data_IF_121894352088
#
_entry.id   IF_121894352088
#
_cell.length_a   1.000
_cell.length_b   1.000
_cell.length_c   1.000
_cell.angle_alpha   90.00
_cell.angle_beta   90.00
_cell.angle_gamma   90.00
#
_symmetry.space_group_name_H-M   'P 1'
#
loop_
_entity.id
_entity.type
_entity.pdbx_description
1 polymer ?
#
# COMPACT_ATOMS: atom_id res chain seq x y z
N UNK A 1 40.87 -5.36 -9.52
CA UNK A 1 39.77 -6.66 -9.74
C UNK A 1 38.30 -6.30 -9.94
N UNK A 2 38.40 -5.53 -10.59
CA UNK A 2 35.98 -5.46 -10.61
C UNK A 2 35.50 -7.17 -10.28
N UNK A 3 35.36 -7.27 -9.20
CA UNK A 3 34.61 -8.37 -8.69
C UNK A 3 32.79 -8.68 -9.41
N UNK A 4 32.57 -9.93 -10.14
CA UNK A 4 31.55 -10.23 -10.73
C UNK A 4 30.39 -9.46 -10.24
N UNK A 5 29.80 -8.90 -9.89
CA UNK A 5 28.63 -8.24 -9.23
C UNK A 5 27.74 -8.65 -9.66
N UNK A 6 26.61 -9.43 -9.18
CA UNK A 6 25.63 -10.05 -9.61
C UNK A 6 24.22 -8.75 -8.97
N UNK A 7 23.58 -8.54 -10.36
CA UNK A 7 21.96 -7.43 -10.01
C UNK A 7 21.16 -7.72 -10.62
N UNK A 8 20.35 -7.34 -9.60
CA UNK A 8 18.65 -8.17 -9.95
C UNK A 8 18.06 -7.26 -11.65
N UNK A 9 18.20 -7.89 -12.45
CA UNK A 9 17.97 -7.25 -14.02
C UNK A 9 16.34 -6.95 -14.14
N UNK A 10 15.82 -5.90 -14.59
CA UNK A 10 14.74 -5.62 -15.34
C UNK A 10 13.39 -6.99 -15.17
N UNK A 11 13.63 -7.96 -15.57
CA UNK A 11 13.02 -9.30 -16.02
C UNK A 11 12.30 -9.20 -14.54
N UNK A 12 13.18 -9.50 -13.63
CA UNK A 12 12.38 -9.47 -12.06
C UNK A 12 11.39 -8.90 -11.82
N UNK A 13 11.48 -7.60 -11.93
CA UNK A 13 10.49 -6.30 -11.90
C UNK A 13 9.56 -6.61 -12.20
N UNK A 14 9.47 -7.10 -13.60
CA UNK A 14 8.06 -7.13 -14.37
C UNK A 14 7.32 -8.52 -14.12
N UNK A 15 8.05 -8.96 -13.52
CA UNK A 15 7.43 -10.46 -12.86
C UNK A 15 6.87 -9.94 -11.71
N UNK A 16 7.33 -9.66 -10.71
CA UNK A 16 6.80 -8.68 -9.69
C UNK A 16 5.31 -7.95 -10.22
N UNK A 17 5.52 -7.71 -11.15
CA UNK A 17 4.55 -6.35 -11.74
C UNK A 17 3.23 -7.31 -12.05
N UNK A 18 3.47 -8.31 -12.92
CA UNK A 18 2.31 -9.13 -13.10
C UNK A 18 1.89 -10.58 -11.90
N UNK A 19 2.58 -10.40 -10.74
CA UNK A 19 2.54 -11.42 -9.88
C UNK A 19 1.27 -10.89 -9.09
N UNK A 20 0.97 -11.45 -8.07
CA UNK A 20 -0.10 -11.75 -6.86
C UNK A 20 0.43 -10.53 -5.76
N UNK A 21 -0.34 -9.46 -5.39
CA UNK A 21 -1.70 -9.05 -5.57
C UNK A 21 -2.27 -8.96 -7.18
N UNK A 22 -3.04 -9.04 -6.81
CA UNK A 22 -4.85 -9.06 -8.19
C UNK A 22 -3.36 -7.78 -9.16
N UNK A 23 -3.44 -8.00 -10.52
CA UNK A 23 -2.81 -6.73 -10.91
C UNK A 23 -3.60 -5.50 -11.54
N UNK A 24 -4.65 -5.89 -11.48
CA UNK A 24 -5.96 -4.77 -11.52
C UNK A 24 -5.53 -3.29 -10.34
N UNK A 25 -5.21 -3.87 -9.20
CA UNK A 25 -5.08 -3.30 -7.88
C UNK A 25 -4.57 -1.90 -7.81
N UNK A 26 -3.62 -1.56 -8.55
CA UNK A 26 -2.49 -1.24 -8.67
C UNK A 26 -2.65 0.30 -9.69
N UNK A 27 -3.17 0.05 -11.16
CA UNK A 27 -3.51 0.86 -11.83
C UNK A 27 -5.26 1.49 -11.32
N UNK A 28 -6.10 0.77 -10.72
CA UNK A 28 -7.16 1.08 -10.23
C UNK A 28 -7.20 2.49 -9.03
N UNK A 29 -5.96 1.98 -7.95
CA UNK A 29 -5.53 2.75 -6.83
C UNK A 29 -4.59 3.99 -7.55
N UNK A 30 -4.53 4.42 -8.56
CA UNK A 30 -3.03 4.93 -8.37
C UNK A 30 -3.57 6.75 -8.22
N UNK A 31 -4.54 7.10 -8.81
CA UNK A 31 -5.76 8.04 -8.69
C UNK A 31 -6.23 8.62 -7.36
N UNK A 32 -6.91 7.22 -6.83
CA UNK A 32 -7.00 7.69 -5.16
C UNK A 32 -5.62 8.36 -4.30
N UNK A 33 -4.56 7.00 -4.44
CA UNK A 33 -3.31 7.53 -3.56
C UNK A 33 -3.02 8.87 -3.75
N UNK A 34 -2.87 9.11 -5.21
CA UNK A 34 -2.28 10.72 -5.49
C UNK A 34 -3.06 11.66 -4.76
N UNK A 35 -4.40 11.73 -4.49
CA UNK A 35 -5.84 12.02 -4.44
C UNK A 35 -5.04 12.60 -2.77
N UNK A 36 -5.72 11.66 -2.24
CA UNK A 36 -5.15 11.31 -0.60
C UNK A 36 -3.78 12.02 -0.22
N UNK A 37 -2.87 11.59 -1.07
CA UNK A 37 -2.18 12.29 -1.13
C UNK A 37 -1.72 13.90 -1.00
N UNK A 38 -2.31 14.44 -2.27
CA UNK A 38 -2.66 15.82 -2.04
C UNK A 38 -2.99 16.15 -0.96
N UNK A 39 -4.33 16.17 -0.51
CA UNK A 39 -5.39 16.62 0.52
C UNK A 39 -4.45 16.81 1.74
N UNK A 40 -3.60 15.33 2.40
CA UNK A 40 -3.68 15.43 3.09
C UNK A 40 -1.83 15.75 3.99
N UNK A 41 -0.90 15.75 3.08
CA UNK A 41 0.43 16.07 3.21
C UNK A 41 0.71 14.35 3.13
N UNK A 42 0.25 13.91 4.01
CA UNK A 42 0.43 12.49 4.57
C UNK A 42 1.41 11.30 3.40
N UNK A 43 2.28 10.51 3.83
CA UNK A 43 2.62 8.82 2.73
C UNK A 43 1.35 8.33 2.82
N UNK A 44 1.33 8.03 2.18
CA UNK A 44 -0.09 6.94 1.43
C UNK A 44 0.35 5.41 0.95
N UNK A 45 0.09 4.62 1.38
CA UNK A 45 0.19 3.54 1.11
C UNK A 45 -1.41 2.41 0.81
N UNK A 46 -1.14 1.49 -0.43
CA UNK A 46 -2.03 0.72 -0.49
C UNK A 46 -1.79 -0.63 -0.17
N UNK A 47 -2.70 -1.23 0.72
CA UNK A 47 -2.17 -2.31 1.98
C UNK A 47 -3.22 -3.78 1.01
N UNK A 48 -2.82 -4.70 0.98
CA UNK A 48 -2.93 -5.94 0.96
C UNK A 48 -2.70 -7.26 2.33
N UNK A 49 -3.64 -7.95 2.69
CA UNK A 49 -3.36 -8.95 3.51
C UNK A 49 -2.91 -10.06 2.62
N UNK A 50 -1.60 -10.05 2.89
CA UNK A 50 -0.56 -11.26 2.21
C UNK A 50 -0.13 -12.13 3.69
N UNK A 51 -0.69 -13.46 4.07
CA UNK A 51 -0.31 -14.52 4.72
C UNK A 51 -0.94 -14.04 6.14
N UNK A 52 0.04 -13.64 6.85
CA UNK A 52 0.08 -13.15 8.24
C UNK A 52 0.54 -11.55 8.10
N UNK A 53 0.79 -11.14 6.60
CA UNK A 53 1.24 -9.64 6.78
C UNK A 53 0.41 -8.99 6.07
N UNK A 54 0.54 -7.50 6.59
CA UNK A 54 0.08 -6.43 5.83
C UNK A 54 0.97 -5.85 4.85
N UNK A 55 1.09 -6.17 3.23
CA UNK A 55 1.91 -5.99 2.16
C UNK A 55 2.04 -4.73 1.43
N UNK A 56 2.57 -3.43 1.09
CA UNK A 56 2.68 -2.76 0.41
C UNK A 56 2.57 -2.91 -1.09
N UNK A 57 1.50 -2.67 -1.86
CA UNK A 57 1.33 -3.40 -2.75
C UNK A 57 1.08 -1.38 -4.27
N UNK A 58 1.11 -0.76 -3.51
CA UNK A 58 1.19 0.90 -4.10
C UNK A 58 1.13 2.09 -3.21
N UNK A 59 2.33 3.00 -2.90
CA UNK A 59 2.66 3.95 -2.47
C UNK A 59 3.06 5.10 -3.03
N UNK A 60 2.60 6.31 -2.26
CA UNK A 60 2.70 7.83 -2.76
C UNK A 60 3.28 8.27 -1.59
N UNK A 61 4.68 8.41 -1.53
CA UNK A 61 5.44 9.72 -0.88
C UNK A 61 5.33 10.60 -0.12
N UNK A 62 5.05 10.64 0.77
CA UNK A 62 4.90 11.99 2.09
C UNK A 62 5.60 13.46 2.04
N UNK A 63 5.18 13.88 3.30
CA UNK A 63 6.17 15.65 3.26
C UNK A 63 7.47 14.97 4.69
N UNK A 64 7.13 13.53 4.80
CA UNK A 64 8.13 13.48 5.52
C UNK A 64 8.86 11.94 5.10
N UNK A 65 8.80 12.03 3.94
CA UNK A 65 9.22 10.48 2.86
C UNK A 65 10.52 10.49 3.69
N UNK A 66 11.50 11.74 3.79
CA UNK A 66 13.06 11.84 4.25
C UNK A 66 13.36 10.55 6.02
N UNK A 67 12.25 10.56 6.48
CA UNK A 67 12.18 10.18 8.31
C UNK A 67 11.43 8.93 8.13
N UNK A 68 10.21 8.89 7.26
CA UNK A 68 9.41 7.78 7.36
C UNK A 68 9.43 6.90 5.84
N UNK A 69 9.76 6.86 4.87
CA UNK A 69 9.91 6.46 3.57
C UNK A 69 8.93 5.18 3.33
N UNK A 70 8.15 5.23 2.74
CA UNK A 70 7.40 4.10 2.08
C UNK A 70 7.74 3.80 0.76
N UNK A 71 7.50 2.51 0.67
CA UNK A 71 8.06 1.70 -0.43
C UNK A 71 6.99 0.52 -1.00
N UNK A 72 7.03 -0.28 -1.93
CA UNK A 72 6.72 -1.17 -2.37
C UNK A 72 7.06 -2.47 -2.42
N UNK A 73 6.37 -3.55 -1.72
CA UNK A 73 7.22 -4.30 -1.23
C UNK A 73 7.14 -4.99 0.52
N UNK A 74 6.99 -3.44 0.94
CA UNK A 74 7.60 -3.30 2.42
C UNK A 74 6.24 -4.12 3.34
N UNK A 75 6.53 -4.88 4.17
CA UNK A 75 5.49 -5.57 4.97
C UNK A 75 5.12 -5.32 6.72
N UNK A 76 4.12 -4.64 7.06
CA UNK A 76 3.64 -4.46 8.26
C UNK A 76 3.70 -5.79 8.88
N UNK A 77 3.70 -5.26 10.17
CA UNK A 77 2.87 -6.54 11.47
C UNK A 77 1.31 -5.90 11.83
N UNK A 78 0.25 -7.04 11.71
CA UNK A 78 -0.83 -7.16 11.73
C UNK A 78 -1.28 -5.95 12.90
N UNK A 79 -0.96 -5.89 13.96
CA UNK A 79 -0.76 -4.86 14.85
C UNK A 79 -0.98 -3.16 14.12
N UNK A 80 -0.53 -2.70 13.06
CA UNK A 80 -0.67 -1.28 12.58
C UNK A 80 -1.94 -1.30 12.38
N UNK A 81 -1.98 0.12 12.19
CA UNK A 81 -3.68 1.06 11.59
C UNK A 81 -4.28 -0.19 10.29
N UNK A 82 -3.13 0.00 9.29
CA UNK A 82 -3.37 -1.10 7.96
C UNK A 82 -3.76 -2.24 8.66
N UNK A 83 -2.85 -3.16 9.24
CA UNK A 83 -2.88 -4.51 9.62
C UNK A 83 -4.70 -4.73 10.57
N UNK A 84 -5.02 -3.76 11.25
CA UNK A 84 -6.34 -3.98 12.19
C UNK A 84 -7.24 -3.69 11.48
N UNK A 85 -7.39 -3.31 10.05
CA UNK A 85 -8.04 -2.69 8.80
C UNK A 85 -8.36 -3.59 8.25
N UNK A 86 -7.48 -4.55 7.67
CA UNK A 86 -7.44 -5.68 6.89
C UNK A 86 -8.41 -6.42 7.66
N UNK A 87 -7.86 -7.17 8.90
CA UNK A 87 -8.36 -7.92 9.88
C UNK A 87 -9.65 -7.89 10.11
N UNK A 88 -10.67 -6.32 9.48
CA UNK A 88 -11.67 -5.94 10.01
C UNK A 88 -11.95 -6.32 11.45
N UNK A 89 -13.18 -5.77 11.74
CA UNK A 89 -13.58 -5.81 13.01
C UNK A 89 -13.67 -6.81 13.89
N UNK A 90 -12.94 -7.17 15.36
CA UNK A 90 -13.08 -8.30 15.74
C UNK A 90 -14.51 -8.87 15.82
N UNK A 91 -15.71 -8.02 16.07
CA UNK A 91 -16.86 -8.25 15.96
C UNK A 91 -17.44 -7.95 14.57
N UNK A 92 -18.26 -9.07 13.78
CA UNK A 92 -18.42 -8.74 12.81
C UNK A 92 -19.61 -7.53 12.44
N UNK A 93 -19.27 -6.54 11.52
CA UNK A 93 -20.08 -5.13 11.33
C UNK A 93 -19.21 -4.43 10.45
N UNK A 94 -19.41 -4.29 9.33
CA UNK A 94 -18.71 -3.09 8.32
C UNK A 94 -19.13 -1.54 8.92
N UNK A 95 -17.66 -1.09 9.15
CA UNK A 95 -17.39 0.32 9.65
C UNK A 95 -17.19 1.05 8.81
N UNK A 96 -17.80 0.65 7.67
CA UNK A 96 -18.34 2.48 6.61
C UNK A 96 -19.29 3.21 7.02
N UNK A 97 -18.45 3.76 8.31
CA UNK A 97 -19.63 5.09 8.28
C UNK A 97 -19.58 5.79 7.27
N UNK A 98 -21.72 5.41 6.40
CA UNK A 98 -21.78 6.46 5.64
C UNK A 98 -21.81 7.54 5.63
N UNK A 99 -21.08 8.46 5.04
CA UNK A 99 -21.03 9.75 5.43
C UNK A 99 -22.53 9.79 4.91
N UNK A 100 -23.98 10.85 5.68
CA UNK A 100 -24.73 11.42 5.22
C UNK A 100 -24.67 12.51 5.07
N UNK A 101 -24.47 12.84 3.45
CA UNK A 101 -24.01 14.12 2.96
C UNK A 101 -26.13 14.55 3.39
N UNK A 102 -25.80 15.57 4.12
CA UNK A 102 -26.75 16.21 4.69
C UNK A 102 -27.14 17.36 3.21
N UNK A 103 -27.94 17.02 2.32
CA UNK A 103 -28.15 18.34 1.58
C UNK A 103 -28.49 19.73 2.11
N UNK A 104 -28.27 20.62 1.61
CA UNK A 104 -28.30 22.38 1.86
C UNK A 104 -28.95 22.94 1.05
#
# INVERSE_FOLDING_TARGET
RAGNRYRVGPQLYRLGQAWEPHPGLRPAAELPLQRLRAATGASVVLVVLREETALTVGSVPGDLEPLLPVRNGLAFRLDTAAGRALRGPLRGGAVLDREDVVEG
#
